data_IF_359592629992
#
_entry.id   IF_359592629992
#
_cell.length_a   1.000
_cell.length_b   1.000
_cell.length_c   1.000
_cell.angle_alpha   90.00
_cell.angle_beta   90.00
_cell.angle_gamma   90.00
#
_symmetry.space_group_name_H-M   'P 1'
#
loop_
_entity.id
_entity.type
_entity.pdbx_description
1 polymer ?
#
# COMPACT_ATOMS: atom_id res chain seq x y z
N UNK A 1 0.43 19.18 -9.10
CA UNK A 1 1.06 19.46 -8.54
C UNK A 1 1.83 17.99 -8.34
N UNK A 2 3.12 18.13 -7.23
CA UNK A 2 3.81 16.68 -7.25
C UNK A 2 3.38 15.63 -6.13
N UNK A 3 3.13 14.13 -6.92
CA UNK A 3 2.86 13.68 -6.38
C UNK A 3 3.37 12.75 -4.82
N UNK A 4 2.59 13.27 -3.60
CA UNK A 4 3.26 12.61 -2.51
C UNK A 4 3.98 11.51 -2.53
N UNK A 5 5.67 11.84 -1.67
CA UNK A 5 6.24 10.94 -1.90
C UNK A 5 5.82 9.73 -0.93
N UNK A 6 6.40 8.31 -1.10
CA UNK A 6 6.04 7.48 -0.57
C UNK A 6 7.03 6.98 1.10
N UNK A 7 6.72 7.06 2.24
CA UNK A 7 7.61 6.75 3.25
C UNK A 7 8.22 4.97 2.92
N UNK A 8 7.10 4.46 2.73
CA UNK A 8 7.62 3.09 2.44
C UNK A 8 6.77 2.88 1.38
N UNK A 9 7.63 1.66 0.57
CA UNK A 9 7.06 1.28 -0.67
C UNK A 9 7.34 -0.60 -0.74
N UNK A 10 6.80 -1.39 -0.82
CA UNK A 10 6.56 -2.39 -1.22
C UNK A 10 6.23 -3.47 -3.09
N UNK A 11 6.89 -3.90 -3.71
CA UNK A 11 6.72 -4.08 -4.94
C UNK A 11 7.16 -5.36 -5.03
N UNK A 12 5.99 -6.72 -4.74
CA UNK A 12 6.18 -8.22 -5.06
C UNK A 12 5.33 -8.00 -6.49
N UNK A 13 6.41 -9.44 -6.66
CA UNK A 13 6.04 -9.80 -8.18
C UNK A 13 5.96 -11.55 -8.13
N UNK A 14 4.72 -11.83 -8.66
CA UNK A 14 4.53 -13.36 -8.95
C UNK A 14 5.37 -13.83 -10.25
N UNK A 15 6.47 -14.58 -9.99
CA UNK A 15 6.86 -14.80 -11.17
C UNK A 15 6.62 -16.16 -12.26
N UNK A 16 5.40 -16.93 -11.67
CA UNK A 16 4.37 -17.68 -11.98
C UNK A 16 3.31 -17.29 -13.06
N UNK A 17 2.54 -16.06 -12.40
CA UNK A 17 1.77 -15.46 -13.06
C UNK A 17 1.71 -14.26 -13.71
N UNK A 18 3.45 -13.71 -13.76
CA UNK A 18 4.18 -12.54 -14.59
C UNK A 18 3.29 -11.15 -13.58
N UNK A 19 2.09 -11.37 -12.53
CA UNK A 19 1.63 -10.62 -11.81
C UNK A 19 2.10 -9.58 -10.63
N UNK A 20 2.11 -8.35 -10.87
CA UNK A 20 2.78 -6.85 -9.65
C UNK A 20 2.04 -6.81 -9.10
N UNK A 21 2.16 -6.57 -7.85
CA UNK A 21 1.87 -5.73 -6.63
C UNK A 21 2.55 -4.33 -6.49
N UNK A 22 2.15 -3.69 -6.32
CA UNK A 22 2.51 -2.16 -5.98
C UNK A 22 1.94 -2.13 -4.47
N UNK A 23 2.64 -1.84 -3.53
CA UNK A 23 1.77 -1.19 -1.95
C UNK A 23 2.69 0.25 -1.68
N UNK A 24 2.35 1.28 -1.80
CA UNK A 24 3.04 2.99 -1.20
C UNK A 24 2.48 3.58 0.12
N UNK A 25 2.65 3.35 1.36
CA UNK A 25 2.47 4.32 2.13
C UNK A 25 2.82 5.81 2.15
N UNK A 26 2.22 6.37 2.43
CA UNK A 26 2.09 7.57 2.39
C UNK A 26 1.73 8.52 3.09
N UNK A 27 2.45 9.27 3.63
CA UNK A 27 2.56 10.20 5.25
C UNK A 27 1.11 10.98 4.84
N UNK A 28 0.46 10.72 6.20
CA UNK A 28 -0.79 11.85 5.97
C UNK A 28 -0.48 13.31 6.74
N UNK A 29 -1.03 14.36 6.43
CA UNK A 29 -0.14 15.31 6.95
C UNK A 29 -1.05 15.57 8.48
N UNK A 30 -0.30 16.04 9.24
CA UNK A 30 -0.74 16.47 10.59
C UNK A 30 -1.47 14.94 11.21
N UNK A 31 -0.79 13.88 11.25
CA UNK A 31 -0.89 12.29 12.22
C UNK A 31 0.20 12.64 12.70
N UNK A 32 -0.17 12.52 14.47
CA UNK A 32 0.49 12.60 15.56
C UNK A 32 0.97 10.91 15.74
N UNK A 33 0.83 10.31 15.35
CA UNK A 33 1.25 9.12 14.90
C UNK A 33 1.50 7.98 13.62
N UNK A 34 2.21 6.90 13.57
CA UNK A 34 2.91 5.87 12.27
C UNK A 34 1.43 5.79 11.49
N UNK A 35 0.51 6.63 11.35
CA UNK A 35 -0.60 7.24 10.08
C UNK A 35 -0.25 7.09 8.91
N UNK A 36 -0.40 6.04 7.79
CA UNK A 36 -0.18 6.17 6.39
C UNK A 36 -1.37 6.24 5.77
N UNK A 37 -1.51 6.54 4.40
CA UNK A 37 -3.02 6.54 3.44
C UNK A 37 -2.32 5.38 2.57
N UNK A 38 -2.61 4.75 2.15
CA UNK A 38 -2.31 3.26 1.30
C UNK A 38 -2.49 3.67 -0.10
N UNK A 39 -1.61 3.07 -0.61
CA UNK A 39 -1.59 3.51 -2.35
C UNK A 39 -1.79 1.98 -2.97
N UNK A 40 -2.58 1.10 -3.35
CA UNK A 40 -2.16 -0.05 -4.54
C UNK A 40 -2.56 0.10 -5.62
N UNK A 41 -1.24 -0.21 -6.50
CA UNK A 41 -0.78 0.00 -8.03
C UNK A 41 -1.20 1.19 -8.28
N UNK A 42 -0.77 2.28 -7.67
CA UNK A 42 -0.51 3.67 -8.06
C UNK A 42 -2.28 4.35 -7.77
N UNK A 43 -3.30 3.57 -7.21
CA UNK A 43 -4.38 3.90 -7.02
C UNK A 43 -4.81 4.03 -5.45
N UNK A 44 -5.58 4.93 -4.85
CA UNK A 44 -5.39 5.32 -3.31
C UNK A 44 -6.32 4.31 -2.95
N UNK A 45 -6.40 3.39 -1.91
CA UNK A 45 -7.25 2.69 -1.51
C UNK A 45 -8.52 3.28 -0.36
N UNK A 46 -9.39 3.03 -1.14
CA UNK A 46 -10.61 3.55 -0.67
C UNK A 46 -11.32 3.26 0.29
N UNK A 47 -10.91 1.91 1.10
CA UNK A 47 -11.67 1.40 2.06
C UNK A 47 -11.10 1.59 3.39
N UNK A 48 -9.39 2.57 3.12
CA UNK A 48 -8.63 2.33 4.70
C UNK A 48 -8.53 3.82 4.49
N UNK A 49 -9.19 4.92 5.51
CA UNK A 49 -8.23 5.83 5.27
C UNK A 49 -6.79 6.37 6.19
N UNK A 50 -6.33 5.22 6.82
CA UNK A 50 -5.58 5.51 7.73
C UNK A 50 -4.55 3.60 7.75
N UNK A 51 -3.86 3.38 6.96
CA UNK A 51 -3.29 2.62 7.23
C UNK A 51 -1.91 2.45 8.14
N UNK A 52 -1.68 0.88 9.13
CA UNK A 52 -0.78 0.99 9.65
C UNK A 52 0.17 -0.10 8.97
N UNK A 53 0.69 -0.89 9.49
CA UNK A 53 1.97 -2.14 8.89
C UNK A 53 0.84 -3.19 8.76
N UNK A 54 -0.11 -3.30 9.49
CA UNK A 54 -1.20 -4.41 9.91
C UNK A 54 -2.04 -4.55 8.37
N UNK A 55 -2.52 -3.38 7.92
CA UNK A 55 -3.37 -3.04 7.08
C UNK A 55 -2.76 -3.44 5.34
N UNK A 56 -1.28 -3.41 5.49
CA UNK A 56 0.04 -3.97 4.38
C UNK A 56 -0.47 -5.37 4.22
N UNK A 57 0.07 -5.74 5.25
CA UNK A 57 0.53 -7.38 5.47
C UNK A 57 -1.28 -8.00 5.24
N UNK A 58 -2.35 -7.07 5.34
CA UNK A 58 -3.39 -8.01 4.86
C UNK A 58 -3.65 -7.46 3.65
N UNK A 59 -3.92 -6.46 2.68
CA UNK A 59 -3.32 -6.38 1.49
C UNK A 59 -2.84 -7.71 0.63
N UNK A 60 -1.55 -7.61 1.65
CA UNK A 60 -0.33 -8.69 0.93
C UNK A 60 -1.32 -10.22 0.89
N UNK A 61 -1.54 -10.68 2.04
CA UNK A 61 -1.74 -11.79 2.42
C UNK A 61 -3.75 -12.22 1.56
N UNK A 62 -4.15 -11.21 1.21
CA UNK A 62 -5.56 -11.30 0.01
C UNK A 62 -5.02 -11.50 -1.16
N UNK A 63 -3.73 -10.49 -1.46
CA UNK A 63 -3.68 -10.81 -3.08
C UNK A 63 -2.34 -11.86 -3.17
N UNK A 64 -1.68 -12.52 -2.36
CA UNK A 64 -1.23 -14.11 -2.05
C UNK A 64 -2.28 -15.09 -2.30
N UNK A 65 -3.25 -14.89 -1.53
CA UNK A 65 -4.05 -16.18 -1.96
C UNK A 65 -5.30 -16.24 -2.70
N UNK A 66 -5.24 -14.83 -3.59
CA UNK A 66 -5.58 -15.09 -5.07
C UNK A 66 -4.77 -15.44 -6.62
N UNK A 67 -3.50 -15.80 -6.00
CA UNK A 67 -2.34 -15.59 -7.26
C UNK A 67 -1.18 -16.76 -6.52
#
# INVERSE_FOLDING_TARGET
MPRPKAHYSLVLRNHHTGRRLRLELIDLPFATSKSFRLRVNGQWAKKVPVASKTAVVRQLRAWWVKH
#
